data_IF_002869885468
#
_entry.id   IF_002869885468
#
_cell.length_a   1.000
_cell.length_b   1.000
_cell.length_c   1.000
_cell.angle_alpha   90.00
_cell.angle_beta   90.00
_cell.angle_gamma   90.00
#
_symmetry.space_group_name_H-M   'P 1'
#
loop_
_entity.id
_entity.type
_entity.pdbx_description
1 polymer ?
#
# COMPACT_ATOMS: atom_id res chain seq x y z
N UNK A 1 -4.35 4.30 -6.41
CA UNK A 1 -3.91 2.48 -6.22
C UNK A 1 -2.53 2.47 -5.92
N UNK A 2 -1.51 2.75 -6.02
CA UNK A 2 -0.28 2.66 -5.27
C UNK A 2 -0.26 2.85 -3.33
N UNK A 3 -0.96 3.39 -3.27
CA UNK A 3 -1.71 3.44 -1.53
C UNK A 3 -2.23 2.31 -1.12
N UNK A 4 -3.38 1.69 -2.00
CA UNK A 4 -4.31 -0.08 -1.45
C UNK A 4 -3.43 -0.67 -1.73
N UNK A 5 -2.37 -0.67 -2.97
CA UNK A 5 -1.28 -1.68 -3.02
C UNK A 5 -0.26 -1.62 -1.92
N UNK A 6 0.22 -0.94 -0.97
CA UNK A 6 0.87 -0.47 -0.17
C UNK A 6 0.65 -0.92 1.13
N UNK A 7 -1.07 -0.80 1.34
CA UNK A 7 -1.76 -0.99 2.42
C UNK A 7 -1.81 -2.60 2.56
N UNK A 8 -2.19 -3.41 1.15
CA UNK A 8 -2.79 -4.17 1.27
C UNK A 8 -1.32 -5.45 1.05
N UNK A 9 0.09 -4.95 0.63
CA UNK A 9 1.10 -5.70 0.81
C UNK A 9 1.76 -5.31 2.16
N UNK A 10 1.43 -4.41 3.04
CA UNK A 10 1.98 -4.13 4.43
C UNK A 10 0.80 -5.08 5.39
N UNK A 11 -0.26 -5.83 5.05
CA UNK A 11 -1.19 -6.26 5.75
C UNK A 11 -1.22 -7.67 5.38
N UNK A 12 -0.86 -7.93 4.14
CA UNK A 12 -0.65 -9.69 3.78
C UNK A 12 1.03 -10.20 4.03
N UNK A 13 1.63 -9.90 3.81
CA UNK A 13 3.16 -10.17 3.77
C UNK A 13 4.06 -9.26 5.01
N UNK A 14 3.69 -8.08 5.22
CA UNK A 14 4.22 -7.25 6.48
C UNK A 14 5.58 -6.19 5.32
N UNK A 15 6.69 -5.89 6.38
CA UNK A 15 7.76 -5.11 5.40
C UNK A 15 8.24 -5.94 4.12
N UNK A 16 8.52 -4.51 3.11
CA UNK A 16 9.12 -4.77 1.90
C UNK A 16 10.23 -5.32 2.15
N UNK A 17 10.31 -7.04 1.16
CA UNK A 17 11.26 -7.48 0.90
C UNK A 17 11.78 -7.86 -0.10
N UNK A 18 11.57 -7.26 -0.95
CA UNK A 18 11.90 -6.90 -2.08
C UNK A 18 12.70 -5.88 -2.88
N UNK A 19 13.76 -5.85 -3.92
CA UNK A 19 15.01 -5.09 -4.30
C UNK A 19 13.66 -3.62 -4.82
N UNK A 20 13.91 -2.25 -5.08
CA UNK A 20 13.57 -1.43 -5.55
C UNK A 20 13.42 -1.64 -7.20
N UNK A 21 12.14 -1.37 -7.88
CA UNK A 21 12.94 -1.61 -9.36
C UNK A 21 13.21 -0.41 -9.74
N UNK A 22 13.84 -1.21 -11.32
CA UNK A 22 14.80 -0.07 -11.61
C UNK A 22 13.58 1.33 -12.71
N UNK A 23 14.48 2.44 -12.92
CA UNK A 23 14.27 3.59 -13.03
C UNK A 23 13.39 3.84 -14.16
N UNK A 24 13.24 2.55 -15.29
CA UNK A 24 12.53 2.51 -16.35
C UNK A 24 11.13 1.76 -15.84
N UNK A 25 11.30 1.49 -14.80
CA UNK A 25 9.75 0.73 -14.03
C UNK A 25 8.88 1.81 -13.40
N UNK A 26 8.68 2.58 -14.14
CA UNK A 26 7.90 3.83 -13.13
C UNK A 26 6.41 3.18 -12.45
N UNK A 27 5.37 2.65 -12.77
CA UNK A 27 4.93 1.65 -12.43
C UNK A 27 5.15 1.44 -11.18
N UNK A 28 6.33 -0.01 -10.99
CA UNK A 28 7.01 -0.71 -10.10
C UNK A 28 7.22 0.11 -9.06
N UNK A 29 8.16 1.31 -9.21
CA UNK A 29 8.86 2.27 -8.54
C UNK A 29 7.62 2.52 -7.40
N UNK A 30 6.35 2.85 -8.36
CA UNK A 30 5.51 4.15 -7.21
C UNK A 30 4.65 2.86 -6.38
N UNK A 31 4.55 1.45 -6.79
CA UNK A 31 3.80 0.54 -5.99
C UNK A 31 5.27 0.15 -5.19
N UNK A 32 6.13 -0.24 -5.38
CA UNK A 32 7.31 -0.44 -4.23
C UNK A 32 7.19 0.51 -3.36
N UNK A 33 7.39 1.92 -3.58
CA UNK A 33 7.72 3.06 -3.09
C UNK A 33 6.41 3.12 -1.25
N UNK A 34 5.19 2.95 -2.30
CA UNK A 34 4.04 3.03 -1.48
C UNK A 34 4.27 1.62 -0.59
N UNK A 35 4.43 0.75 -0.75
CA UNK A 35 5.01 -0.03 0.59
C UNK A 35 5.77 -0.12 1.73
N UNK A 36 6.82 0.43 0.84
CA UNK A 36 7.87 0.69 1.38
C UNK A 36 7.79 1.38 2.72
N UNK A 37 6.81 2.71 2.25
CA UNK A 37 6.61 4.12 3.45
C UNK A 37 5.74 3.12 4.23
N UNK A 38 5.36 2.01 4.34
CA UNK A 38 4.60 1.46 5.68
C UNK A 38 5.42 0.73 6.24
N UNK A 39 6.25 0.61 6.16
CA UNK A 39 7.23 -0.57 6.62
C UNK A 39 7.03 0.01 8.28
N UNK A 40 7.05 -1.16 8.86
CA UNK A 40 7.24 -1.35 10.29
C UNK A 40 5.56 -0.95 10.96
N UNK A 41 4.71 -0.16 10.19
CA UNK A 41 3.35 -0.61 10.48
C UNK A 41 3.14 -2.78 10.66
N UNK A 42 2.70 -3.20 11.88
CA UNK A 42 1.87 -3.77 12.02
C UNK A 42 0.94 -4.57 10.44
N UNK A 43 1.04 -6.09 10.61
CA UNK A 43 -0.60 -6.27 10.07
C UNK A 43 -1.87 -5.91 9.74
N UNK A 44 -2.29 -5.81 11.50
CA UNK A 44 -3.20 -5.57 11.81
C UNK A 44 -3.84 -3.86 11.37
N UNK A 45 -2.60 -2.88 11.98
CA UNK A 45 -2.56 -1.92 11.85
C UNK A 45 -3.14 -1.37 10.13
N UNK A 46 -2.45 -1.89 9.12
CA UNK A 46 -2.66 -1.98 7.87
C UNK A 46 -3.82 -2.62 7.71
N UNK A 47 -4.01 -3.51 7.51
CA UNK A 47 -5.65 -3.56 7.37
C UNK A 47 -6.50 -2.34 7.92
N UNK A 48 -6.37 -2.14 8.89
CA UNK A 48 -7.27 -1.01 10.01
C UNK A 48 -7.11 -0.05 8.65
N UNK A 49 -6.16 0.38 8.03
CA UNK A 49 -5.96 1.53 7.41
C UNK A 49 -6.17 1.68 6.03
N UNK A 50 -6.32 -0.05 5.03
CA UNK A 50 -7.01 -0.22 4.49
C UNK A 50 -8.27 0.04 4.24
N UNK A 51 -9.50 -0.50 5.37
CA UNK A 51 -10.35 -0.59 5.84
C UNK A 51 -10.99 1.19 5.44
N UNK A 52 -10.37 2.20 6.57
CA UNK A 52 -10.30 3.54 6.35
C UNK A 52 -10.67 4.33 5.16
N UNK A 53 -9.15 3.51 4.53
CA UNK A 53 -8.71 4.03 2.54
C UNK A 53 -9.78 4.08 1.79
N UNK A 54 -10.86 2.69 2.03
CA UNK A 54 -11.68 2.28 1.04
C UNK A 54 -12.85 2.79 1.80
N UNK A 55 -13.52 3.21 2.79
CA UNK A 55 -14.67 4.11 3.17
C UNK A 55 -14.52 5.60 2.66
N UNK A 56 -13.01 5.88 3.01
CA UNK A 56 -13.27 7.33 2.18
C UNK A 56 -13.63 7.49 0.91
N UNK A 57 -12.71 6.01 -0.14
CA UNK A 57 -12.87 5.96 -1.38
C UNK A 57 -14.64 6.15 -1.29
N UNK A 58 -15.51 5.13 -0.85
CA UNK A 58 -16.76 5.30 -1.14
C UNK A 58 -17.38 6.57 -0.58
N UNK A 59 -17.44 6.84 0.40
CA UNK A 59 -17.39 8.56 0.61
C UNK A 59 -17.20 9.99 -1.09
N UNK A 60 -16.14 9.14 -1.50
CA UNK A 60 -15.41 9.86 -2.41
C UNK A 60 -16.05 10.06 -3.75
N UNK A 61 -16.65 8.87 -4.17
CA UNK A 61 -17.38 8.49 -5.05
C UNK A 61 -18.58 7.92 -5.65
N UNK A 62 -19.05 8.33 -4.24
CA UNK A 62 -20.53 7.44 -4.17
C UNK A 62 -21.09 6.17 -4.36
N UNK A 63 -20.20 5.30 -4.02
CA UNK A 63 -20.56 4.04 -4.23
C UNK A 63 -20.81 2.95 -3.07
#
# INVERSE_FOLDING_TARGET
IAEIYGLYKQATVGDVNISRPGIFDFPGQKKWDAWNCKKGLSKDEAMAAYVVWVENLKKKYGI
#
